data_IF_895209178001
#
_entry.id   IF_895209178001
#
_cell.length_a   1.000
_cell.length_b   1.000
_cell.length_c   1.000
_cell.angle_alpha   90.00
_cell.angle_beta   90.00
_cell.angle_gamma   90.00
#
_symmetry.space_group_name_H-M   'P 1'
#
loop_
_entity.id
_entity.type
_entity.pdbx_description
1 polymer ?
#
# COMPACT_ATOMS: atom_id res chain seq x y z
N UNK A 1 -10.86 -2.92 -11.08
CA UNK A 1 -9.81 -2.33 -11.61
C UNK A 1 -9.06 -2.55 -10.11
N UNK A 2 -9.99 -1.33 -9.21
CA UNK A 2 -9.44 -1.64 -7.83
C UNK A 2 -9.46 -2.96 -6.79
N UNK A 3 -10.41 -3.22 -6.53
CA UNK A 3 -10.53 -4.35 -6.08
C UNK A 3 -9.28 -5.74 -6.34
N UNK A 4 -8.82 -5.36 -7.62
CA UNK A 4 -7.60 -6.80 -7.98
C UNK A 4 -6.64 -5.70 -7.86
N UNK A 5 -6.37 -4.69 -7.73
CA UNK A 5 -5.27 -3.62 -7.62
C UNK A 5 -4.85 -3.78 -6.12
N UNK A 6 -6.18 -3.68 -4.87
CA UNK A 6 -6.20 -3.67 -3.50
C UNK A 6 -5.42 -5.31 -3.16
N UNK A 7 -6.02 -6.52 -3.66
CA UNK A 7 -4.70 -7.77 -3.17
C UNK A 7 -3.94 -7.64 -3.90
N UNK A 8 -3.28 -6.90 -5.34
CA UNK A 8 -2.53 -6.92 -5.31
C UNK A 8 -1.29 -5.88 -4.64
N UNK A 9 -1.72 -5.04 -3.59
CA UNK A 9 -0.64 -4.33 -3.01
C UNK A 9 -0.79 -5.19 -1.34
N UNK A 10 -1.61 -5.93 -1.06
CA UNK A 10 -1.78 -6.88 -0.34
C UNK A 10 -0.58 -7.59 0.16
N UNK A 11 -1.05 -8.54 -1.36
CA UNK A 11 0.37 -10.00 -1.90
C UNK A 11 1.64 -8.91 -1.51
N UNK A 12 1.53 -7.84 -2.18
CA UNK A 12 3.41 -7.50 -2.10
C UNK A 12 3.62 -7.13 -0.89
N UNK A 13 3.21 -6.10 -0.38
CA UNK A 13 2.85 -5.62 1.40
C UNK A 13 3.42 -7.03 2.13
N UNK A 14 2.85 -8.15 2.28
CA UNK A 14 3.10 -8.93 3.05
C UNK A 14 4.71 -9.64 2.40
N UNK A 15 4.55 -10.28 0.99
CA UNK A 15 5.86 -10.43 0.50
C UNK A 15 7.16 -9.76 0.55
N UNK A 16 7.05 -8.68 0.85
CA UNK A 16 8.17 -7.04 1.71
C UNK A 16 8.14 -7.28 3.11
N UNK A 17 7.27 -7.96 3.93
CA UNK A 17 7.25 -7.88 4.97
C UNK A 17 6.60 -6.39 5.71
N UNK A 18 5.95 -5.65 5.27
CA UNK A 18 4.94 -4.63 5.59
C UNK A 18 3.52 -5.40 5.83
N UNK A 19 3.70 -4.50 7.34
CA UNK A 19 2.18 -4.48 7.96
C UNK A 19 0.85 -3.85 7.38
N UNK A 20 -0.24 -4.60 7.92
CA UNK A 20 -1.36 -3.33 7.46
C UNK A 20 -1.65 -1.85 7.46
N UNK A 21 -0.57 -1.53 8.21
CA UNK A 21 0.01 -0.08 8.37
C UNK A 21 1.27 0.80 7.61
N UNK A 22 1.45 -0.08 7.00
CA UNK A 22 2.88 0.35 6.12
C UNK A 22 3.96 0.30 6.63
N UNK A 23 4.33 -0.71 7.99
CA UNK A 23 5.27 -0.61 8.60
C UNK A 23 6.68 -1.89 8.47
N UNK A 24 7.69 -1.24 7.93
CA UNK A 24 8.73 -2.89 7.81
C UNK A 24 8.80 -3.56 8.91
N UNK A 25 8.32 -4.71 9.01
CA UNK A 25 8.45 -5.87 10.00
C UNK A 25 9.49 -6.94 9.54
N UNK A 26 10.45 -7.04 8.49
CA UNK A 26 11.27 -8.26 8.32
C UNK A 26 12.32 -7.53 8.71
N UNK A 27 13.28 -7.98 8.99
CA UNK A 27 14.72 -8.03 9.06
C UNK A 27 15.80 -8.24 8.04
N UNK A 28 15.44 -8.21 6.99
CA UNK A 28 16.63 -8.22 5.45
C UNK A 28 17.02 -6.76 5.09
N UNK A 29 17.66 -6.12 5.42
CA UNK A 29 18.37 -4.75 4.62
C UNK A 29 18.27 -4.49 3.47
N UNK A 30 18.72 -5.96 2.64
CA UNK A 30 18.37 -5.97 0.83
C UNK A 30 16.99 -6.04 0.34
N UNK A 31 15.94 -6.53 1.12
CA UNK A 31 14.54 -5.70 1.19
C UNK A 31 14.20 -4.21 1.54
N UNK A 32 14.80 -3.38 2.70
CA UNK A 32 14.80 -2.84 2.54
C UNK A 32 15.50 -1.66 1.36
N UNK A 33 16.54 -2.14 0.62
CA UNK A 33 17.51 -1.33 -0.41
C UNK A 33 16.53 -1.08 -1.79
N UNK A 34 15.30 -2.61 -1.62
CA UNK A 34 14.92 -2.78 -3.04
C UNK A 34 13.68 -2.43 -3.01
N UNK A 35 12.86 -1.37 -1.61
CA UNK A 35 11.45 -1.59 -1.48
C UNK A 35 11.18 -0.18 -2.36
N UNK A 36 12.14 0.48 -2.70
CA UNK A 36 11.73 1.89 -3.17
C UNK A 36 11.59 1.55 -4.98
N UNK A 37 11.06 0.22 -5.28
CA UNK A 37 10.98 0.39 -6.51
C UNK A 37 8.97 0.37 -6.51
N UNK A 38 8.40 -0.38 -5.49
CA UNK A 38 7.18 -0.43 -5.16
C UNK A 38 6.41 0.76 -4.55
N UNK A 39 7.17 1.01 -2.95
CA UNK A 39 6.78 1.56 -1.86
C UNK A 39 7.58 3.00 -1.95
N UNK A 40 7.31 3.86 -1.40
CA UNK A 40 7.56 5.25 -1.13
C UNK A 40 8.12 5.32 0.60
N UNK A 41 9.23 5.73 1.03
CA UNK A 41 9.68 6.18 2.48
C UNK A 41 8.54 7.49 2.92
N UNK A 42 7.78 7.03 3.72
CA UNK A 42 7.38 8.64 4.49
C UNK A 42 7.52 9.03 5.80
N UNK A 43 7.25 9.54 6.30
CA UNK A 43 7.38 9.78 7.82
C UNK A 43 7.35 8.98 8.61
N UNK A 44 8.11 8.40 9.99
CA UNK A 44 8.12 7.27 10.95
C UNK A 44 8.39 6.46 10.50
N UNK A 45 9.06 5.82 8.88
CA UNK A 45 9.72 4.55 8.30
C UNK A 45 8.17 3.94 7.90
N UNK A 46 7.00 4.55 7.56
CA UNK A 46 5.83 4.29 7.05
C UNK A 46 5.85 4.03 5.37
N UNK A 47 5.87 2.76 4.94
CA UNK A 47 6.27 2.86 3.68
C UNK A 47 4.64 2.83 2.90
N UNK A 48 4.19 3.55 1.66
CA UNK A 48 3.50 4.10 1.00
C UNK A 48 3.68 3.62 -0.75
N UNK A 49 2.36 2.27 -0.99
CA UNK A 49 2.66 2.26 -2.64
C UNK A 49 3.16 3.31 -3.41
N UNK A 50 3.45 3.22 -4.03
CA UNK A 50 3.44 4.01 -5.91
C UNK A 50 1.91 3.63 -6.15
N UNK A 51 0.89 4.22 -6.53
CA UNK A 51 -0.16 3.58 -7.07
C UNK A 51 -1.31 4.48 -7.23
N UNK A 52 -2.14 4.64 -8.05
CA UNK A 52 -3.50 5.54 -8.04
C UNK A 52 -4.12 5.22 -8.23
N UNK A 53 -5.17 4.75 -7.65
CA UNK A 53 -6.48 4.48 -7.84
C UNK A 53 -7.48 5.56 -8.43
N UNK A 54 -7.86 5.08 -9.63
CA UNK A 54 -8.75 5.61 -10.62
C UNK A 54 -10.34 5.34 -10.63
N UNK A 55 -10.92 5.90 -9.95
CA UNK A 55 -12.61 5.64 -9.67
C UNK A 55 -13.57 6.36 -10.30
N UNK A 56 -14.85 6.09 -10.99
CA UNK A 56 -15.67 7.06 -11.08
C UNK A 56 -16.77 6.91 -9.94
N UNK A 57 -16.65 5.78 -9.29
CA UNK A 57 -17.60 5.30 -8.43
C UNK A 57 -17.14 5.64 -6.98
N UNK A 58 -17.91 6.44 -5.96
CA UNK A 58 -17.12 6.83 -4.51
C UNK A 58 -16.90 5.16 -3.87
N UNK A 59 -18.07 4.41 -4.01
CA UNK A 59 -18.41 2.89 -3.45
C UNK A 59 -17.01 2.22 -3.61
N UNK A 60 -16.41 2.01 -4.69
CA UNK A 60 -15.32 1.13 -5.00
C UNK A 60 -13.90 2.08 -3.96
N UNK A 61 -13.59 3.14 -3.67
CA UNK A 61 -12.88 3.93 -2.86
C UNK A 61 -13.42 3.52 -1.75
N UNK A 62 -14.26 3.79 -1.12
CA UNK A 62 -14.71 3.51 0.09
C UNK A 62 -14.47 1.95 0.60
N UNK A 63 -14.79 1.00 -0.10
CA UNK A 63 -14.51 -0.41 -0.34
C UNK A 63 -12.96 -0.63 0.15
N UNK A 64 -12.46 0.25 -0.72
CA UNK A 64 -11.06 0.01 -0.15
C UNK A 64 -10.32 0.20 0.47
N UNK A 65 -10.70 1.70 0.62
CA UNK A 65 -10.28 2.45 2.53
C UNK A 65 -10.96 1.49 4.05
N UNK A 66 -11.95 0.82 3.48
CA UNK A 66 -12.53 0.29 4.80
C UNK A 66 -12.13 -1.32 4.86
N UNK A 67 -11.25 -1.86 3.86
CA UNK A 67 -10.42 -2.87 3.65
C UNK A 67 -9.18 -3.32 4.86
N UNK A 68 -8.35 -4.05 5.25
CA UNK A 68 -7.42 -4.01 6.15
C UNK A 68 -6.15 -3.28 5.98
N UNK A 69 -5.98 -3.14 4.81
CA UNK A 69 -4.92 -2.51 4.01
C UNK A 69 -5.93 -0.81 3.58
N UNK A 70 -6.51 -0.37 3.71
CA UNK A 70 -6.83 1.42 3.60
C UNK A 70 -6.17 1.94 4.17
N UNK A 71 -5.33 1.85 5.20
CA UNK A 71 -4.73 2.78 5.57
C UNK A 71 -3.33 2.69 5.34
N UNK A 72 -3.07 1.81 4.22
CA UNK A 72 -1.76 1.79 3.49
C UNK A 72 -1.76 2.80 2.54
N UNK A 73 -3.22 3.14 1.67
CA UNK A 73 -2.99 3.62 0.86
C UNK A 73 -3.35 5.67 1.16
N UNK A 74 -2.37 6.73 0.77
CA UNK A 74 -2.65 8.32 1.30
C UNK A 74 -3.88 8.30 0.61
N UNK A 75 -4.74 9.52 1.38
CA UNK A 75 -5.71 9.98 0.85
C UNK A 75 -5.51 10.70 -0.68
N UNK A 76 -4.60 11.05 -0.63
CA UNK A 76 -4.45 11.68 -2.28
C UNK A 76 -3.93 10.42 -3.61
N UNK A 77 -3.81 9.47 -3.00
CA UNK A 77 -3.92 8.65 -3.63
C UNK A 77 -5.01 7.95 -4.49
N UNK A 78 -6.35 8.52 -4.55
CA UNK A 78 -7.67 7.90 -4.64
C UNK A 78 -8.05 9.12 -5.64
N UNK A 79 -8.43 9.43 -6.99
CA UNK A 79 -8.67 9.94 -8.13
C UNK A 79 -10.77 9.41 -8.39
#
# INVERSE_FOLDING_TARGET
GNQIGAAFWQTIAGEHGHDQTGHYTGSSDLQLERMNVYFNEASSKKYVPRAVLVDLEPAALDAVRAGPFGQLFRPDNFV
#
